data_IF_919640371867
#
_entry.id   IF_919640371867
#
_cell.length_a   1.000
_cell.length_b   1.000
_cell.length_c   1.000
_cell.angle_alpha   90.00
_cell.angle_beta   90.00
_cell.angle_gamma   90.00
#
_symmetry.space_group_name_H-M   'P 1'
#
loop_
_entity.id
_entity.type
_entity.pdbx_description
1 polymer ?
#
# COMPACT_ATOMS: atom_id res chain seq x y z
N UNK A 1 5.75 -12.96 -11.63
CA UNK A 1 7.22 -12.85 -10.92
C UNK A 1 7.32 -14.23 -10.29
N UNK A 2 8.09 -15.17 -10.77
CA UNK A 2 8.61 -16.38 -9.92
C UNK A 2 9.91 -15.61 -8.83
N UNK A 3 9.36 -16.04 -7.69
CA UNK A 3 10.57 -15.04 -6.70
C UNK A 3 9.30 -15.18 -5.36
N UNK A 4 10.79 -15.82 -4.39
CA UNK A 4 10.33 -15.14 -3.41
C UNK A 4 10.42 -13.79 -3.11
N UNK A 5 9.38 -12.84 -2.27
CA UNK A 5 9.56 -11.78 -1.80
C UNK A 5 10.22 -11.53 -0.29
N UNK A 6 10.72 -10.60 -0.09
CA UNK A 6 11.27 -9.80 1.32
C UNK A 6 10.43 -8.24 1.14
N UNK A 7 9.57 -8.29 2.09
CA UNK A 7 9.62 -7.10 2.72
C UNK A 7 10.29 -6.75 4.08
N UNK A 8 11.11 -5.63 4.12
CA UNK A 8 11.98 -4.99 4.95
C UNK A 8 11.73 -3.87 5.16
N UNK A 9 11.32 -3.45 6.55
CA UNK A 9 10.67 -2.30 6.96
C UNK A 9 11.91 -1.65 7.67
N UNK A 10 11.99 -0.01 7.81
CA UNK A 10 13.01 0.34 8.67
C UNK A 10 12.15 0.48 9.97
N UNK A 11 12.72 1.23 11.51
CA UNK A 11 12.16 0.82 12.12
C UNK A 11 11.19 2.10 12.83
N UNK A 12 10.11 1.73 13.29
CA UNK A 12 8.72 2.88 13.77
C UNK A 12 9.01 2.86 15.19
N UNK A 13 8.22 4.01 15.73
CA UNK A 13 8.19 4.31 17.16
C UNK A 13 7.59 3.31 18.00
N UNK A 14 8.96 2.44 18.97
CA UNK A 14 8.54 1.74 19.52
C UNK A 14 9.91 1.38 20.77
N UNK A 15 10.55 3.07 20.97
CA UNK A 15 11.66 3.01 21.84
C UNK A 15 13.06 2.33 21.30
N UNK A 16 12.85 1.97 19.93
CA UNK A 16 14.38 1.90 19.08
C UNK A 16 14.62 3.15 17.35
N UNK A 17 15.65 3.31 17.42
CA UNK A 17 15.70 3.29 16.35
C UNK A 17 14.80 4.28 15.09
N UNK A 18 14.03 4.70 14.48
CA UNK A 18 13.18 5.10 13.89
C UNK A 18 14.00 5.04 12.35
N UNK A 19 13.13 4.85 11.42
CA UNK A 19 13.67 4.67 9.90
C UNK A 19 14.27 6.60 9.79
N UNK A 20 13.91 7.45 9.89
CA UNK A 20 14.12 9.09 10.08
C UNK A 20 15.14 9.22 10.67
N UNK A 21 15.01 9.22 12.09
CA UNK A 21 16.20 9.30 12.53
C UNK A 21 17.42 8.91 12.14
N UNK A 22 17.20 7.63 11.40
CA UNK A 22 18.74 7.54 10.69
C UNK A 22 19.40 8.62 9.49
N UNK A 23 18.80 9.55 9.58
CA UNK A 23 19.13 10.92 8.28
C UNK A 23 19.84 11.94 9.51
N UNK A 24 20.82 12.36 9.68
CA UNK A 24 21.57 13.24 10.36
C UNK A 24 20.89 14.44 9.55
N UNK A 25 20.63 15.20 10.70
CA UNK A 25 20.12 16.85 10.12
C UNK A 25 21.46 17.96 9.49
N UNK A 26 21.71 18.69 8.99
CA UNK A 26 22.91 19.41 8.94
C UNK A 26 22.81 20.42 9.98
N UNK A 27 24.04 20.50 10.25
CA UNK A 27 24.26 21.21 11.93
C UNK A 27 23.49 22.88 11.89
N UNK A 28 23.21 23.22 10.51
CA UNK A 28 22.59 25.16 10.18
C UNK A 28 21.00 24.74 10.85
N UNK A 29 20.56 23.69 10.35
CA UNK A 29 18.82 23.24 11.13
C UNK A 29 18.70 23.04 12.12
N UNK A 30 19.86 22.40 12.72
CA UNK A 30 19.29 21.58 13.98
C UNK A 30 18.48 22.57 15.27
N UNK A 31 18.60 23.68 14.78
CA UNK A 31 18.28 25.20 15.71
C UNK A 31 16.85 25.27 15.37
N UNK A 32 15.97 25.08 14.02
CA UNK A 32 14.99 25.01 13.45
C UNK A 32 13.96 23.80 13.99
N UNK A 33 14.65 22.93 14.62
CA UNK A 33 14.05 21.54 14.98
C UNK A 33 14.36 21.39 16.18
N UNK A 34 14.10 22.74 17.26
CA UNK A 34 14.32 23.03 18.82
C UNK A 34 12.72 22.58 19.19
N UNK A 35 12.86 21.99 20.81
CA UNK A 35 11.93 21.54 21.66
C UNK A 35 12.07 22.00 22.41
N UNK A 36 10.71 22.69 23.37
CA UNK A 36 11.19 22.70 25.12
C UNK A 36 10.71 21.90 26.04
N UNK A 37 11.38 21.22 27.15
CA UNK A 37 10.86 20.93 28.32
C UNK A 37 10.58 21.29 29.23
N UNK A 38 10.20 20.98 30.65
CA UNK A 38 9.93 21.86 31.58
C UNK A 38 11.65 21.95 32.23
N UNK A 39 12.39 21.95 31.85
CA UNK A 39 13.88 21.81 32.52
C UNK A 39 14.69 22.86 31.67
N UNK A 40 14.50 22.27 30.02
CA UNK A 40 15.64 22.78 28.90
C UNK A 40 15.07 22.96 27.77
N UNK A 41 15.75 23.61 26.94
CA UNK A 41 15.32 23.62 25.73
C UNK A 41 16.78 22.43 24.59
N UNK A 42 15.66 21.78 23.91
CA UNK A 42 16.81 20.65 23.27
C UNK A 42 16.55 20.91 21.44
N UNK A 43 17.49 20.07 20.85
CA UNK A 43 17.51 20.29 19.63
C UNK A 43 18.03 18.81 18.96
N UNK A 44 16.78 18.74 17.74
CA UNK A 44 16.92 17.30 17.19
C UNK A 44 18.43 17.33 16.25
N UNK A 45 19.53 16.13 16.26
CA UNK A 45 20.60 16.47 15.62
C UNK A 45 20.28 15.04 14.48
N UNK A 46 19.04 14.76 14.44
CA UNK A 46 18.75 13.89 13.34
C UNK A 46 17.31 13.58 12.78
N UNK A 47 16.97 13.49 11.79
CA UNK A 47 15.66 14.20 11.24
C UNK A 47 14.37 13.17 12.52
N UNK A 48 13.66 14.41 12.91
CA UNK A 48 12.78 13.81 14.07
C UNK A 48 11.15 13.94 12.94
N UNK A 49 10.03 12.59 13.29
CA UNK A 49 8.94 12.97 12.69
C UNK A 49 8.05 14.55 12.70
N UNK A 50 7.12 14.18 11.98
CA UNK A 50 6.41 15.66 12.12
C UNK A 50 7.12 16.56 11.12
N UNK A 51 8.25 16.79 10.33
CA UNK A 51 8.64 17.50 9.50
C UNK A 51 8.15 17.38 8.14
N UNK A 52 7.93 18.35 7.27
CA UNK A 52 7.02 18.21 6.25
C UNK A 52 7.54 17.14 4.89
N UNK A 53 9.39 17.14 5.29
CA UNK A 53 9.76 16.79 3.78
C UNK A 53 10.34 15.71 4.04
N UNK A 54 10.14 14.72 5.34
CA UNK A 54 11.02 13.60 5.98
C UNK A 54 10.94 12.79 5.00
N UNK A 55 9.67 12.25 4.32
CA UNK A 55 9.45 10.96 3.24
C UNK A 55 9.98 11.25 2.37
N UNK A 56 10.11 12.22 1.55
CA UNK A 56 10.75 12.85 0.25
C UNK A 56 12.71 13.41 0.68
N UNK A 57 13.10 13.40 1.73
CA UNK A 57 14.63 13.36 1.73
C UNK A 57 14.72 11.77 2.39
N UNK A 58 14.20 11.00 3.15
CA UNK A 58 14.12 9.67 3.00
C UNK A 58 14.18 9.07 1.49
N UNK A 59 13.14 9.23 0.89
CA UNK A 59 12.95 8.90 -0.71
C UNK A 59 14.57 9.35 -1.66
N UNK A 60 14.60 10.14 -1.50
CA UNK A 60 16.11 10.46 -2.14
C UNK A 60 17.20 9.81 -1.52
N UNK A 61 17.63 9.45 -0.37
CA UNK A 61 18.37 8.86 -0.16
C UNK A 61 18.31 7.67 -0.56
N UNK A 62 17.50 7.21 -0.77
CA UNK A 62 16.88 5.31 -0.86
C UNK A 62 17.21 5.47 -2.48
N UNK A 63 16.99 6.15 -3.15
CA UNK A 63 16.62 6.38 -5.03
C UNK A 63 18.30 6.62 -4.82
N UNK A 64 19.01 7.34 -4.46
CA UNK A 64 20.61 7.23 -4.30
C UNK A 64 20.98 6.04 -4.29
N UNK A 65 21.07 5.57 -3.37
CA UNK A 65 22.10 4.18 -2.61
C UNK A 65 21.60 3.39 -3.41
N UNK A 66 20.49 2.58 -3.38
CA UNK A 66 19.74 1.57 -4.41
C UNK A 66 19.67 1.41 -5.51
N UNK A 67 19.93 3.13 -6.73
CA UNK A 67 19.81 3.31 -7.36
C UNK A 67 20.28 2.00 -8.58
N UNK A 68 21.15 1.27 -8.49
CA UNK A 68 21.56 -0.30 -9.14
C UNK A 68 20.65 -0.96 -9.28
N UNK A 69 19.73 -1.25 -8.02
CA UNK A 69 19.14 -2.16 -7.80
C UNK A 69 17.50 -1.75 -7.65
N UNK A 70 17.13 -0.85 -7.76
CA UNK A 70 16.20 0.15 -8.02
C UNK A 70 15.45 -0.70 -9.22
N UNK A 71 14.17 -1.82 -9.60
CA UNK A 71 13.14 -2.08 -10.66
C UNK A 71 13.89 -3.44 -10.88
N UNK A 72 15.27 -3.53 -11.02
CA UNK A 72 15.81 -4.92 -11.38
C UNK A 72 14.98 -5.79 -10.20
N UNK A 73 15.90 -5.68 -8.98
CA UNK A 73 15.43 -6.70 -7.96
C UNK A 73 14.97 -6.26 -6.57
N UNK A 74 14.46 -4.76 -6.80
CA UNK A 74 13.90 -3.81 -5.58
C UNK A 74 13.38 -3.15 -5.83
N UNK A 75 12.21 -3.07 -5.08
CA UNK A 75 11.04 -2.01 -5.38
C UNK A 75 10.83 -1.25 -3.77
N UNK A 76 10.86 0.42 -3.55
CA UNK A 76 10.73 0.96 -2.67
C UNK A 76 10.38 2.18 -2.44
N UNK A 77 9.25 2.10 -1.16
CA UNK A 77 8.24 3.17 -1.54
C UNK A 77 8.67 3.64 0.04
N UNK A 78 9.33 4.90 0.53
CA UNK A 78 9.77 5.70 1.42
C UNK A 78 10.40 4.68 2.31
N UNK A 79 9.42 3.97 3.97
CA UNK A 79 10.24 3.01 4.79
C UNK A 79 10.04 1.20 4.00
N UNK A 80 9.28 1.29 3.38
CA UNK A 80 8.65 -0.14 2.86
C UNK A 80 9.69 -0.59 1.47
N UNK A 81 10.44 -1.86 1.79
CA UNK A 81 11.20 -2.46 0.72
C UNK A 81 11.25 -3.91 0.37
N UNK A 82 10.98 -4.06 -0.91
CA UNK A 82 10.30 -4.89 -1.42
C UNK A 82 11.90 -5.65 -2.33
N UNK A 83 12.34 -6.86 -1.66
CA UNK A 83 13.33 -7.31 -2.79
C UNK A 83 12.82 -8.61 -3.05
N UNK A 84 12.79 -8.47 -4.26
CA UNK A 84 12.59 -9.74 -5.63
C UNK A 84 13.54 -10.29 -6.65
N UNK A 85 13.11 -11.88 -6.79
CA UNK A 85 14.28 -12.46 -7.50
C UNK A 85 13.58 -12.90 -8.48
N UNK A 86 13.93 -13.53 -9.52
CA UNK A 86 12.91 -13.96 -10.93
C UNK A 86 13.03 -15.54 -10.24
N UNK A 87 14.37 -15.97 -10.00
CA UNK A 87 14.36 -17.34 -9.32
C UNK A 87 14.68 -18.03 -8.02
N UNK A 88 13.75 -18.71 -7.17
CA UNK A 88 14.46 -19.13 -5.76
C UNK A 88 16.18 -19.05 -5.68
N UNK A 89 16.43 -19.91 -6.30
CA UNK A 89 17.78 -20.04 -6.12
C UNK A 89 19.21 -18.63 -6.22
N UNK A 90 18.66 -17.70 -6.85
CA UNK A 90 19.53 -16.15 -7.10
C UNK A 90 19.08 -15.13 -5.90
N UNK A 91 17.96 -15.91 -5.14
CA UNK A 91 17.22 -14.45 -3.84
C UNK A 91 18.16 -14.33 -2.89
N UNK A 92 18.88 -15.43 -2.47
CA UNK A 92 19.99 -15.50 -1.78
C UNK A 92 20.96 -14.06 -2.17
N UNK A 93 21.46 -14.42 -3.15
CA UNK A 93 22.88 -13.77 -3.77
C UNK A 93 21.60 -11.93 -3.47
N UNK A 94 20.66 -11.80 -4.33
CA UNK A 94 20.12 -10.76 -4.09
C UNK A 94 19.59 -9.68 -2.96
N UNK A 95 19.69 -10.50 -2.14
CA UNK A 95 19.54 -10.18 -0.68
C UNK A 95 21.00 -9.85 -0.22
N UNK A 96 21.56 -10.54 -0.21
CA UNK A 96 23.22 -10.02 0.06
C UNK A 96 23.80 -8.89 -0.56
N UNK A 97 23.19 -8.78 -2.00
CA UNK A 97 23.66 -7.48 -2.72
C UNK A 97 23.01 -6.62 -1.65
N UNK A 98 21.58 -6.35 -0.91
CA UNK A 98 20.67 -5.26 -0.79
C UNK A 98 21.47 -5.10 0.83
N UNK A 99 21.96 -6.02 1.42
CA UNK A 99 22.40 -5.78 2.87
C UNK A 99 23.68 -5.39 2.82
N UNK A 100 24.57 -5.49 1.89
CA UNK A 100 25.89 -5.22 1.50
C UNK A 100 25.63 -3.57 1.61
N UNK A 101 24.93 -3.00 0.55
CA UNK A 101 24.29 -1.38 0.38
C UNK A 101 23.74 -1.09 2.15
N UNK A 102 22.69 -1.73 2.70
CA UNK A 102 22.55 -1.42 4.03
C UNK A 102 23.70 -1.18 4.54
N UNK A 103 24.78 -1.94 4.53
CA UNK A 103 25.71 -1.83 6.21
C UNK A 103 26.70 -0.98 5.63
N UNK A 104 27.20 -0.67 4.16
CA UNK A 104 27.65 0.35 3.44
C UNK A 104 27.30 1.79 4.24
N UNK A 105 26.13 1.90 4.00
CA UNK A 105 25.77 3.20 4.55
C UNK A 105 24.99 3.35 6.02
N UNK A 106 25.13 2.34 7.31
CA UNK A 106 24.89 1.80 8.19
C UNK A 106 22.91 1.65 8.62
N UNK A 107 22.39 2.02 7.68
CA UNK A 107 20.49 1.57 7.06
C UNK A 107 20.64 0.63 8.11
N UNK A 108 19.58 0.42 9.00
CA UNK A 108 19.29 -0.48 9.85
C UNK A 108 17.71 -0.73 9.98
N UNK A 109 17.62 -2.25 9.80
CA UNK A 109 15.95 -2.58 9.10
C UNK A 109 15.33 -2.89 10.58
N UNK A 110 13.88 -2.66 11.00
CA UNK A 110 13.44 -3.77 11.83
C UNK A 110 12.96 -5.18 11.24
N UNK A 111 13.70 -5.72 12.60
CA UNK A 111 14.31 -7.15 12.05
C UNK A 111 12.54 -8.25 12.48
N UNK A 112 11.49 -7.44 13.49
CA UNK A 112 10.39 -7.58 13.90
C UNK A 112 9.38 -7.72 12.77
N UNK A 113 9.22 -6.46 11.58
CA UNK A 113 8.61 -6.47 10.65
C UNK A 113 9.49 -6.91 9.42
N UNK A 114 10.70 -7.39 9.09
CA UNK A 114 10.83 -7.84 8.27
C UNK A 114 10.32 -9.68 7.71
N UNK A 115 9.76 -9.64 6.68
CA UNK A 115 9.52 -11.01 6.63
C UNK A 115 10.55 -11.64 5.10
N UNK A 116 11.32 -12.97 5.37
CA UNK A 116 12.21 -13.20 4.53
C UNK A 116 11.96 -14.50 3.62
N UNK A 117 12.18 -14.90 2.65
CA UNK A 117 11.99 -16.31 1.82
C UNK A 117 10.27 -16.64 2.08
N UNK A 118 9.71 -15.73 1.20
CA UNK A 118 8.15 -15.77 1.76
C UNK A 118 7.14 -15.64 -0.03
N UNK A 119 6.65 -16.69 -0.49
CA UNK A 119 5.94 -16.74 -1.61
C UNK A 119 4.91 -15.29 -2.15
N UNK A 120 4.45 -14.59 -0.99
CA UNK A 120 4.14 -13.19 -1.25
C UNK A 120 4.31 -12.77 0.21
N UNK A 121 4.01 -11.23 0.08
CA UNK A 121 3.76 -10.57 0.83
C UNK A 121 2.46 -9.45 1.04
N UNK A 122 2.47 -8.60 2.10
CA UNK A 122 1.73 -7.21 2.00
C UNK A 122 2.84 -5.86 1.93
N UNK A 123 2.74 -4.97 0.74
CA UNK A 123 3.72 -4.50 0.18
C UNK A 123 2.49 -3.25 0.21
N UNK A 124 3.32 -1.78 1.04
CA UNK A 124 1.96 -0.83 0.64
C UNK A 124 0.95 -0.79 0.33
N UNK A 125 0.20 -1.67 1.34
CA UNK A 125 -1.27 -1.89 1.55
C UNK A 125 -1.44 -2.85 0.15
N UNK A 126 -1.10 -3.89 -0.45
CA UNK A 126 -1.52 -4.67 -1.10
C UNK A 126 -1.19 -5.99 -1.14
N UNK A 127 -1.49 -7.17 -1.51
CA UNK A 127 -0.51 -8.39 -1.39
C UNK A 127 0.12 -8.40 -2.63
N UNK A 128 1.53 -9.09 -2.56
CA UNK A 128 2.39 -9.21 -4.05
C UNK A 128 2.70 -10.36 -3.65
N UNK A 129 2.33 -10.93 -4.77
CA UNK A 129 2.68 -12.71 -5.39
C UNK A 129 3.40 -12.88 -6.61
N UNK A 130 3.66 -14.52 -6.85
CA UNK A 130 4.13 -14.92 -7.78
C UNK A 130 3.11 -14.23 -9.00
N UNK A 131 2.15 -14.35 -8.84
CA UNK A 131 0.92 -14.52 -9.72
C UNK A 131 0.64 -12.93 -10.27
N UNK A 132 1.02 -11.88 -9.30
CA UNK A 132 0.62 -10.22 -9.65
C UNK A 132 0.66 -9.50 -8.10
N UNK A 133 -0.58 -8.95 -8.25
CA UNK A 133 -0.58 -7.47 -7.02
C UNK A 133 -1.93 -8.24 -6.62
N UNK A 134 -2.79 -8.34 -5.96
CA UNK A 134 -3.79 -8.86 -5.25
C UNK A 134 -4.03 -7.74 -4.52
N UNK A 135 -5.51 -8.08 -3.90
CA UNK A 135 -6.02 -7.56 -2.65
C UNK A 135 -5.78 -7.53 -1.82
N UNK A 136 -5.54 -7.09 -1.00
CA UNK A 136 -5.00 -7.78 0.94
C UNK A 136 -6.26 -8.04 1.52
N UNK A 137 -5.95 -9.65 2.13
CA UNK A 137 -6.83 -10.23 2.73
C UNK A 137 -7.58 -9.63 3.98
N UNK A 138 -6.73 -8.96 4.32
CA UNK A 138 -6.91 -7.93 6.13
C UNK A 138 -7.89 -7.30 5.55
N UNK A 139 -8.08 -6.73 4.76
CA UNK A 139 -8.93 -5.49 3.94
C UNK A 139 -10.07 -6.20 3.66
N UNK A 140 -10.04 -7.04 3.06
CA UNK A 140 -11.23 -7.45 2.48
C UNK A 140 -12.06 -8.22 3.83
N UNK A 141 -11.43 -9.11 4.35
CA UNK A 141 -12.31 -9.41 5.71
C UNK A 141 -12.82 -8.52 6.56
N UNK A 142 -11.88 -7.32 6.72
CA UNK A 142 -12.70 -6.17 7.37
C UNK A 142 -13.67 -5.80 6.85
N UNK A 143 -14.35 -5.70 5.50
CA UNK A 143 -15.31 -5.80 5.26
C UNK A 143 -16.05 -6.82 5.16
N UNK A 144 -15.85 -8.17 5.29
CA UNK A 144 -17.00 -9.67 5.31
C UNK A 144 -17.23 -9.44 6.70
N UNK A 145 -16.10 -9.38 7.45
CA UNK A 145 -16.82 -9.36 8.93
C UNK A 145 -17.61 -7.95 9.73
N UNK A 146 -17.59 -6.79 8.93
CA UNK A 146 -18.24 -5.87 9.33
C UNK A 146 -19.80 -6.23 9.65
N UNK A 147 -20.32 -5.85 10.47
CA UNK A 147 -21.70 -5.48 10.77
C UNK A 147 -22.43 -4.58 10.29
N UNK A 148 -23.73 -4.89 9.61
CA UNK A 148 -24.48 -3.49 8.85
C UNK A 148 -24.04 -2.36 9.35
N UNK A 149 -23.68 -1.19 9.13
CA UNK A 149 -23.53 0.02 9.42
C UNK A 149 -24.63 0.75 10.32
N UNK A 150 -24.68 1.24 11.47
CA UNK A 150 -25.79 1.61 12.18
C UNK A 150 -25.84 3.10 12.52
N UNK A 151 -24.18 3.63 12.08
CA UNK A 151 -24.22 4.84 12.16
C UNK A 151 -23.53 5.14 10.58
N UNK A 152 -23.63 7.57 10.65
CA UNK A 152 -23.19 7.81 9.57
C UNK A 152 -21.70 7.47 9.90
N UNK A 153 -20.88 7.71 10.75
CA UNK A 153 -19.85 7.41 11.43
C UNK A 153 -18.99 6.09 10.66
N UNK A 154 -19.78 5.17 10.91
CA UNK A 154 -19.42 3.79 10.82
C UNK A 154 -19.75 3.64 9.11
N UNK A 155 -20.92 4.44 8.75
CA UNK A 155 -21.27 3.93 6.93
C UNK A 155 -19.85 5.19 6.56
N UNK A 156 -18.85 6.50 6.96
CA UNK A 156 -17.99 6.33 6.49
C UNK A 156 -16.70 5.88 6.57
N UNK A 157 -16.95 5.09 7.60
CA UNK A 157 -15.81 4.02 7.55
C UNK A 157 -15.66 2.91 6.76
N UNK A 158 -16.91 2.02 5.88
CA UNK A 158 -17.13 1.65 4.90
C UNK A 158 -16.89 2.11 3.37
N UNK A 159 -17.01 3.03 3.64
CA UNK A 159 -16.64 4.37 2.07
C UNK A 159 -15.23 4.35 2.22
N UNK A 160 -14.49 4.30 3.29
CA UNK A 160 -13.03 4.18 3.23
C UNK A 160 -12.64 3.14 3.10
N UNK A 161 -13.27 1.87 3.76
CA UNK A 161 -12.62 0.47 3.51
C UNK A 161 -12.71 0.07 1.79
N UNK A 162 -13.40 0.67 1.23
CA UNK A 162 -14.20 0.44 -0.32
C UNK A 162 -13.12 0.73 -1.50
N UNK A 163 -12.52 2.25 -0.46
CA UNK A 163 -11.87 3.06 -1.18
C UNK A 163 -10.33 2.61 -1.01
N UNK A 164 -9.83 2.32 -0.16
CA UNK A 164 -8.88 1.35 -0.14
C UNK A 164 -8.49 -0.14 -1.16
N UNK A 165 -10.29 -0.79 -1.54
CA UNK A 165 -9.82 -1.67 -2.80
C UNK A 165 -10.76 -1.16 -3.49
N UNK A 166 -10.58 -0.06 -3.99
CA UNK A 166 -11.32 0.20 -5.17
C UNK A 166 -10.78 -0.26 -6.69
N UNK A 167 -9.07 -0.32 -6.73
CA UNK A 167 -8.32 -0.89 -7.54
C UNK A 167 -8.97 -2.79 -7.77
N UNK A 168 -9.78 -3.07 -7.29
CA UNK A 168 -9.95 -4.30 -7.50
C UNK A 168 -11.34 -4.34 -8.24
N UNK A 169 -12.14 -3.21 -7.22
CA UNK A 169 -13.56 -3.32 -7.46
C UNK A 169 -14.04 -3.07 -8.21
N UNK A 170 -14.66 -3.54 -9.51
CA UNK A 170 -15.35 -3.17 -10.64
C UNK A 170 -16.22 -2.56 -10.37
N UNK A 171 -16.30 -1.00 -11.01
CA UNK A 171 -17.35 -0.01 -11.24
C UNK A 171 -17.68 0.25 -9.61
N UNK A 172 -16.62 0.57 -8.93
CA UNK A 172 -16.77 0.98 -7.58
C UNK A 172 -17.21 2.53 -7.13
N UNK A 173 -17.24 2.75 -7.83
CA UNK A 173 -18.15 4.74 -7.62
C UNK A 173 -19.41 3.98 -7.68
N UNK A 174 -19.65 3.37 -9.03
CA UNK A 174 -21.48 2.97 -9.16
C UNK A 174 -21.68 1.80 -7.66
N UNK A 175 -21.59 1.20 -7.74
CA UNK A 175 -21.58 0.11 -6.39
C UNK A 175 -21.25 1.03 -4.99
N UNK A 176 -20.51 1.88 -4.86
CA UNK A 176 -20.06 3.04 -3.07
C UNK A 176 -21.36 3.78 -3.16
N UNK A 177 -21.99 4.12 -4.32
CA UNK A 177 -23.50 4.95 -5.02
C UNK A 177 -24.09 5.87 -3.81
N UNK A 178 -24.80 4.71 -3.40
CA UNK A 178 -25.72 4.73 -2.23
C UNK A 178 -25.03 4.92 -1.11
N UNK A 179 -23.79 4.83 -0.71
CA UNK A 179 -23.44 4.73 0.50
C UNK A 179 -22.62 6.13 0.69
N UNK A 180 -22.37 7.05 -0.48
CA UNK A 180 -21.93 8.57 -0.89
C UNK A 180 -23.34 9.18 -0.49
N UNK A 181 -24.26 8.99 -1.25
CA UNK A 181 -25.81 9.57 -1.04
C UNK A 181 -25.88 9.76 0.22
N UNK A 182 -26.01 8.45 1.21
CA UNK A 182 -26.00 8.40 2.57
C UNK A 182 -25.46 9.86 3.30
N UNK A 183 -24.03 9.67 3.37
CA UNK A 183 -23.18 10.53 3.60
C UNK A 183 -23.97 11.87 3.87
N UNK A 184 -24.11 12.09 2.55
CA UNK A 184 -24.80 13.85 2.02
C UNK A 184 -26.28 13.76 3.31
N UNK A 185 -26.38 12.98 3.76
CA UNK A 185 -27.63 13.00 4.97
C UNK A 185 -27.83 12.88 6.26
N UNK A 186 -26.96 13.15 6.54
CA UNK A 186 -25.91 13.08 8.13
C UNK A 186 -27.45 13.17 9.05
N UNK A 187 -28.19 14.05 8.80
CA UNK A 187 -29.31 14.48 10.25
C UNK A 187 -30.58 13.46 9.91
N UNK A 188 -30.61 12.41 8.73
CA UNK A 188 -31.99 11.61 8.71
C UNK A 188 -31.34 10.23 8.22
N UNK A 189 -30.40 9.81 8.73
CA UNK A 189 -29.12 8.65 8.91
C UNK A 189 -30.68 7.54 8.99
N UNK A 190 -30.53 6.23 7.94
CA UNK A 190 -31.66 5.38 8.07
C UNK A 190 -30.71 4.67 7.20
N UNK A 191 -30.69 2.93 7.80
CA UNK A 191 -30.33 1.76 7.14
C UNK A 191 -31.25 1.18 6.51
N UNK A 192 -31.63 1.72 5.22
CA UNK A 192 -32.38 1.02 4.38
C UNK A 192 -32.31 -0.64 3.86
N UNK A 193 -33.75 -0.66 3.44
CA UNK A 193 -33.38 -1.85 2.51
C UNK A 193 -32.20 -1.98 1.44
N UNK A 194 -32.54 -1.01 0.53
CA UNK A 194 -31.75 -0.73 0.00
C UNK A 194 -29.97 -0.93 0.04
N UNK A 195 -29.75 -0.25 1.10
CA UNK A 195 -28.29 -0.12 1.70
C UNK A 195 -27.90 -1.49 2.08
N UNK A 196 -28.75 -2.21 3.01
CA UNK A 196 -28.60 -3.69 3.45
C UNK A 196 -28.52 -4.54 2.29
N UNK A 197 -29.19 -4.71 0.88
CA UNK A 197 -29.10 -5.23 -0.60
C UNK A 197 -27.69 -5.07 -0.91
N UNK A 198 -27.43 -3.78 -1.02
CA UNK A 198 -26.25 -3.21 -1.26
C UNK A 198 -24.91 -2.87 -1.09
N UNK A 199 -24.95 -3.94 0.61
CA UNK A 199 -23.95 -3.69 1.41
C UNK A 199 -23.25 -5.72 1.18
N UNK A 200 -24.73 -6.54 1.01
CA UNK A 200 -24.84 -7.65 0.90
C UNK A 200 -24.18 -7.92 -0.51
N UNK A 201 -24.28 -7.53 -1.20
CA UNK A 201 -23.96 -7.44 -2.65
C UNK A 201 -22.15 -7.10 -2.81
N UNK A 202 -21.85 -6.74 -2.36
CA UNK A 202 -20.86 -6.05 -1.79
C UNK A 202 -19.68 -7.19 -1.82
N UNK A 203 -20.65 -7.61 -0.40
CA UNK A 203 -19.86 -8.90 0.70
C UNK A 203 -19.67 -9.59 -0.36
N UNK A 204 -20.81 -10.28 -1.49
CA UNK A 204 -21.10 -11.27 -2.55
C UNK A 204 -19.71 -11.28 -3.41
N UNK A 205 -19.46 -10.03 -3.83
CA UNK A 205 -18.32 -9.78 -5.01
C UNK A 205 -17.42 -9.71 -4.28
N UNK A 206 -17.27 -9.14 -3.00
CA UNK A 206 -15.23 -9.68 -2.47
C UNK A 206 -15.22 -10.57 -2.20
N UNK A 207 -16.31 -11.40 -1.77
CA UNK A 207 -15.98 -12.91 -1.64
C UNK A 207 -15.73 -13.84 -3.33
N UNK A 208 -15.89 -12.73 -4.39
CA UNK A 208 -15.51 -13.75 -5.17
C UNK A 208 -14.67 -13.19 -6.60
N UNK A 209 -13.35 -12.28 -5.44
CA UNK A 209 -12.83 -11.17 -6.29
C UNK A 209 -11.76 -11.87 -7.07
N UNK A 210 -11.83 -11.65 -8.11
CA UNK A 210 -10.49 -12.18 -9.17
C UNK A 210 -9.39 -11.58 -8.92
N UNK A 211 -7.92 -12.10 -9.46
CA UNK A 211 -6.67 -11.54 -8.98
C UNK A 211 -6.44 -10.58 -10.30
N UNK A 212 -5.77 -9.45 -10.02
CA UNK A 212 -4.96 -8.62 -10.74
C UNK A 212 -3.99 -9.13 -11.54
N UNK A 213 -3.78 -9.30 -12.90
CA UNK A 213 -2.46 -9.94 -13.93
C UNK A 213 -1.31 -8.79 -13.86
N UNK A 214 -0.05 -9.14 -13.26
CA UNK A 214 0.74 -8.34 -14.24
C UNK A 214 0.92 -8.12 -15.40
N UNK A 215 0.89 -6.75 -16.21
CA UNK A 215 1.26 -6.89 -17.56
C UNK A 215 2.57 -7.02 -17.73
N UNK A 216 3.38 -7.86 -18.88
CA UNK A 216 4.68 -8.59 -19.10
C UNK A 216 5.28 -7.29 -20.66
N UNK A 217 6.27 -7.06 -20.34
CA UNK A 217 6.73 -6.41 -21.51
C UNK A 217 6.66 -6.96 -23.13
N UNK A 218 5.70 -5.91 -23.75
CA UNK A 218 5.05 -6.52 -24.86
C UNK A 218 3.87 -6.44 -25.04
N UNK A 219 2.70 -6.77 -23.76
CA UNK A 219 1.47 -7.68 -24.20
C UNK A 219 0.41 -6.36 -24.80
N UNK A 220 -0.48 -6.79 -25.43
CA UNK A 220 -1.18 -5.56 -25.98
C UNK A 220 -2.74 -5.85 -25.07
N UNK A 221 -2.64 -4.45 -24.74
CA UNK A 221 -3.70 -4.34 -23.27
C UNK A 221 -4.93 -3.62 -24.18
N UNK A 222 -6.11 -3.60 -23.42
CA UNK A 222 -7.57 -3.38 -23.77
C UNK A 222 -7.74 -2.22 -22.79
N UNK A 223 -8.15 -1.27 -23.32
CA UNK A 223 -8.86 -0.28 -22.63
C UNK A 223 -10.43 -0.19 -22.76
N UNK A 224 -11.07 -0.62 -21.49
CA UNK A 224 -12.76 -0.65 -21.75
C UNK A 224 -13.48 0.52 -20.74
N UNK A 225 -14.01 1.68 -21.57
CA UNK A 225 -14.56 2.29 -20.77
C UNK A 225 -16.00 2.15 -20.60
N UNK A 226 -16.76 2.29 -19.44
CA UNK A 226 -18.40 2.30 -19.14
C UNK A 226 -18.69 3.68 -18.37
N UNK A 227 -19.92 4.32 -18.94
CA UNK A 227 -20.74 5.11 -18.83
C UNK A 227 -21.90 5.44 -18.50
N UNK A 228 -22.42 6.18 -17.01
CA UNK A 228 -24.19 6.05 -17.02
C UNK A 228 -23.90 7.78 -16.48
N UNK A 229 -25.16 7.92 -16.22
CA UNK A 229 -25.58 9.73 -15.63
C UNK A 229 -24.89 9.78 -14.62
N UNK A 230 -24.57 8.71 -13.70
CA UNK A 230 -24.02 9.04 -12.51
C UNK A 230 -22.64 8.67 -12.31
N UNK A 231 -21.71 7.84 -13.38
CA UNK A 231 -20.78 7.32 -12.91
C UNK A 231 -19.71 7.14 -14.42
N UNK A 232 -18.38 6.88 -14.23
CA UNK A 232 -17.56 6.46 -15.20
C UNK A 232 -16.59 5.56 -14.47
N UNK A 233 -16.50 4.34 -15.53
CA UNK A 233 -15.72 3.29 -15.13
C UNK A 233 -14.69 2.65 -16.43
N UNK A 234 -13.70 2.60 -16.18
CA UNK A 234 -12.80 1.73 -16.45
C UNK A 234 -11.79 0.95 -16.38
N UNK A 235 -11.83 -0.02 -16.87
CA UNK A 235 -11.14 -1.30 -17.14
C UNK A 235 -9.72 -1.56 -17.78
N UNK A 236 -8.81 -2.01 -17.44
CA UNK A 236 -7.46 -1.85 -18.30
C UNK A 236 -7.67 -3.19 -18.23
N UNK A 237 -7.48 -4.56 -19.38
CA UNK A 237 -7.37 -5.84 -19.88
C UNK A 237 -6.14 -6.32 -20.55
N UNK A 238 -6.26 -7.43 -20.43
CA UNK A 238 -4.78 -8.32 -21.04
C UNK A 238 -5.59 -9.51 -21.48
N UNK A 239 -5.41 -9.90 -22.42
CA UNK A 239 -6.13 -11.08 -23.30
C UNK A 239 -4.57 -11.91 -23.94
N UNK A 240 -5.05 -12.96 -23.20
CA UNK A 240 -3.82 -14.33 -23.24
C UNK A 240 -5.06 -15.89 -23.62
N UNK A 241 -4.73 -15.82 -24.61
CA UNK A 241 -5.54 -17.26 -25.08
C UNK A 241 -7.25 -16.99 -25.11
N UNK A 242 -7.58 -15.88 -25.50
CA UNK A 242 -9.03 -15.69 -25.33
C UNK A 242 -10.05 -15.68 -23.96
N UNK A 243 -9.19 -15.56 -22.26
CA UNK A 243 -9.01 -15.24 -21.45
C UNK A 243 -8.93 -13.83 -21.16
N UNK A 244 -9.75 -12.83 -20.30
CA UNK A 244 -8.84 -11.74 -20.74
C UNK A 244 -9.26 -11.59 -18.50
N UNK A 245 -7.78 -11.07 -18.42
CA UNK A 245 -7.17 -10.85 -17.16
C UNK A 245 -7.35 -9.18 -16.80
N UNK A 246 -7.97 -8.53 -16.14
CA UNK A 246 -8.15 -7.38 -15.72
C UNK A 246 -7.15 -7.19 -15.08
N UNK A 247 -6.60 -6.05 -15.28
CA UNK A 247 -5.17 -5.08 -14.14
C UNK A 247 -5.27 -4.61 -13.10
N UNK A 248 -6.50 -2.99 -13.50
CA UNK A 248 -7.30 -2.15 -12.88
C UNK A 248 -9.12 -2.17 -13.50
N UNK A 249 -9.39 -2.18 -12.20
CA UNK A 249 -11.24 -1.79 -12.39
C UNK A 249 -11.66 -0.35 -12.20
#
# INVERSE_FOLDING_TARGET
>A
MGGLHIRMRTPEHDGRITGYHQIMLTPEDHKKVSFITSDDTFCYVAMPFGLKNVGATYQRLVDKIFRPQLGRIMEMYVDDILVKSKEAHHHVKDIDETFEVLRKYRLKLNSGKCAFGVSGGCFIGFMVTQWGIEANPDKINAIMDMRPPTSINEVQQLTGRIAALSRFISKSTEKGLSYFKTLRKVKNFEWTKELQQAFEDLKTYLAKLLLLVKPMPGDTMYFYISTTSQAASSVLVREEEAIKHPFTT
#
